data_IF_462525904386
#
_entry.id   IF_462525904386
#
_cell.length_a   1.000
_cell.length_b   1.000
_cell.length_c   1.000
_cell.angle_alpha   90.00
_cell.angle_beta   90.00
_cell.angle_gamma   90.00
#
_symmetry.space_group_name_H-M   'P 1'
#
loop_
_entity.id
_entity.type
_entity.pdbx_description
1 polymer ?
#
# COMPACT_ATOMS: atom_id res chain seq x y z
N UNK A 1 -17.64 -25.90 -16.20
CA UNK A 1 -16.10 -25.10 -15.91
C UNK A 1 -14.96 -24.05 -16.51
N UNK A 2 -15.25 -22.64 -16.47
CA UNK A 2 -14.42 -21.93 -17.34
C UNK A 2 -13.29 -21.86 -16.41
N UNK A 3 -12.28 -22.60 -17.48
CA UNK A 3 -10.71 -22.30 -17.22
C UNK A 3 -10.15 -21.10 -16.36
N UNK A 4 -9.83 -20.72 -14.96
CA UNK A 4 -9.62 -19.38 -14.78
C UNK A 4 -8.20 -19.40 -15.06
N UNK A 5 -7.30 -20.24 -15.27
CA UNK A 5 -6.17 -19.77 -15.86
C UNK A 5 -5.33 -19.45 -17.11
N UNK A 6 -6.74 -18.56 -17.76
CA UNK A 6 -6.47 -17.80 -19.09
C UNK A 6 -6.90 -16.40 -18.93
N UNK A 7 -7.72 -16.15 -18.19
CA UNK A 7 -8.21 -14.97 -18.18
C UNK A 7 -7.41 -13.81 -16.50
N UNK A 8 -6.37 -14.40 -16.10
CA UNK A 8 -5.92 -13.54 -14.79
C UNK A 8 -4.51 -13.22 -15.22
N UNK A 9 -4.29 -11.85 -15.53
CA UNK A 9 -2.71 -11.45 -15.99
C UNK A 9 -2.10 -11.00 -14.58
N UNK A 10 -0.86 -11.70 -14.65
CA UNK A 10 -0.04 -11.65 -13.21
C UNK A 10 1.44 -10.59 -13.87
N UNK A 11 0.70 -9.98 -14.96
CA UNK A 11 2.43 -9.64 -15.24
C UNK A 11 1.90 -7.75 -14.82
N UNK A 12 3.52 -7.26 -13.41
CA UNK A 12 3.43 -6.75 -12.40
C UNK A 12 3.47 -5.34 -13.49
N UNK A 13 4.28 -5.18 -14.90
CA UNK A 13 4.42 -3.98 -15.82
C UNK A 13 3.24 -3.40 -16.25
N UNK A 14 2.06 -4.12 -16.37
CA UNK A 14 0.88 -3.84 -16.63
C UNK A 14 -0.04 -3.61 -15.88
N UNK A 15 -0.06 -4.47 -14.64
CA UNK A 15 -0.94 -4.05 -13.35
C UNK A 15 -0.66 -3.67 -12.07
N UNK A 16 0.92 -3.21 -12.00
CA UNK A 16 1.03 -2.27 -10.96
C UNK A 16 0.73 -0.53 -11.73
N UNK A 17 0.67 0.28 -11.08
CA UNK A 17 -0.10 1.67 -11.35
C UNK A 17 0.78 2.57 -10.09
N UNK A 18 1.60 3.77 -10.42
CA UNK A 18 1.60 4.71 -9.61
C UNK A 18 0.84 6.02 -9.96
N UNK A 19 0.67 7.03 -8.51
CA UNK A 19 -0.45 8.10 -8.30
C UNK A 19 0.62 9.03 -7.52
N UNK A 20 0.69 10.01 -8.13
CA UNK A 20 0.97 11.14 -6.93
C UNK A 20 -0.48 11.54 -6.13
N UNK A 21 -0.52 11.62 -5.13
CA UNK A 21 -1.40 11.87 -4.40
C UNK A 21 -1.46 13.14 -3.67
N UNK A 22 -0.04 14.04 -3.36
CA UNK A 22 -0.42 15.50 -3.27
C UNK A 22 0.53 15.90 -4.06
N UNK A 23 0.00 17.00 -4.50
CA UNK A 23 1.12 18.07 -5.33
C UNK A 23 2.40 18.65 -4.31
N UNK A 24 3.35 19.01 -5.00
CA UNK A 24 4.53 19.36 -4.44
C UNK A 24 4.10 20.55 -3.72
N UNK A 25 3.13 21.31 -3.62
CA UNK A 25 2.43 22.37 -2.46
C UNK A 25 1.95 21.86 -1.19
N UNK A 26 1.25 21.04 -1.43
CA UNK A 26 0.45 20.50 -0.05
C UNK A 26 1.41 19.21 0.47
N UNK A 27 2.16 18.60 0.00
CA UNK A 27 2.80 17.19 0.04
C UNK A 27 3.40 17.23 1.52
N UNK A 28 4.20 18.60 1.84
CA UNK A 28 4.96 18.37 3.50
C UNK A 28 4.24 18.86 4.21
N UNK A 29 2.62 19.56 4.08
CA UNK A 29 1.98 19.90 5.47
C UNK A 29 1.25 18.17 5.69
N UNK A 30 0.77 18.09 4.34
CA UNK A 30 -0.31 16.36 4.32
C UNK A 30 0.22 15.26 4.62
N UNK A 31 1.32 15.11 4.19
CA UNK A 31 2.56 14.22 5.13
C UNK A 31 2.71 14.21 6.65
N UNK A 32 3.20 15.54 7.14
CA UNK A 32 3.30 15.93 8.12
C UNK A 32 2.30 15.61 9.29
N UNK A 33 1.23 15.46 8.74
CA UNK A 33 -0.13 15.57 9.48
C UNK A 33 -0.58 14.26 9.45
N UNK A 34 -0.09 13.16 8.75
CA UNK A 34 -0.46 12.15 8.68
C UNK A 34 0.76 11.30 9.36
N UNK A 35 1.92 11.70 9.31
CA UNK A 35 2.98 11.00 10.56
C UNK A 35 2.63 11.23 12.02
N UNK A 36 1.85 12.65 11.97
CA UNK A 36 1.51 12.89 13.33
C UNK A 36 0.52 12.02 14.05
N UNK A 37 -0.27 11.36 12.81
CA UNK A 37 -1.94 10.68 13.11
C UNK A 37 -0.86 9.43 13.49
N UNK A 38 -0.03 8.66 13.00
CA UNK A 38 0.29 7.43 12.54
C UNK A 38 1.19 7.36 14.18
N UNK A 39 1.59 8.37 14.49
CA UNK A 39 2.78 8.77 15.81
C UNK A 39 2.08 8.12 16.89
N UNK A 40 0.77 9.01 16.56
CA UNK A 40 0.02 8.90 18.04
C UNK A 40 -1.14 7.90 18.05
N UNK A 41 -0.94 6.36 16.79
CA UNK A 41 -2.26 5.44 16.69
C UNK A 41 -1.36 4.60 18.03
N UNK A 42 -2.72 4.35 19.28
CA UNK A 42 -2.06 3.46 19.86
C UNK A 42 -2.08 1.63 19.37
N UNK A 43 -2.80 1.63 18.88
CA UNK A 43 -2.74 -0.03 18.24
C UNK A 43 -1.74 -0.08 17.14
N UNK A 44 -0.47 0.53 17.44
CA UNK A 44 0.73 0.13 16.87
C UNK A 44 1.44 -1.44 17.29
N UNK A 45 1.40 -2.35 16.67
CA UNK A 45 1.87 -3.57 17.38
C UNK A 45 3.47 -4.10 16.49
N UNK A 46 4.08 -4.31 17.36
CA UNK A 46 5.86 -4.71 16.77
C UNK A 46 5.32 -6.47 16.55
N UNK A 47 6.13 -5.97 15.02
CA UNK A 47 6.39 -7.65 14.35
C UNK A 47 4.67 -8.67 14.76
N UNK A 48 3.32 -7.67 14.22
CA UNK A 48 2.15 -7.99 14.43
C UNK A 48 1.93 -9.79 14.28
N UNK A 49 1.64 -10.62 15.01
CA UNK A 49 1.34 -11.94 14.73
C UNK A 49 -0.18 -11.71 13.42
N UNK A 50 0.31 -12.81 12.80
CA UNK A 50 -0.61 -13.61 11.64
C UNK A 50 -0.63 -12.30 10.18
N UNK A 51 0.71 -11.07 10.61
CA UNK A 51 0.96 -10.04 9.68
C UNK A 51 2.52 -10.33 8.68
N UNK A 52 2.18 -9.91 7.59
CA UNK A 52 3.92 -9.79 7.37
C UNK A 52 4.76 -8.85 7.47
N UNK A 53 4.59 -8.01 8.12
CA UNK A 53 5.00 -6.92 8.84
C UNK A 53 6.46 -7.80 9.80
N UNK A 54 7.98 -7.34 9.41
CA UNK A 54 8.99 -7.94 10.25
C UNK A 54 9.77 -6.72 10.64
N UNK A 55 10.47 -6.55 11.84
CA UNK A 55 11.58 -5.31 12.44
C UNK A 55 10.58 -4.33 12.23
N UNK A 56 9.44 -4.16 12.74
CA UNK A 56 8.92 -3.16 12.43
C UNK A 56 6.68 -3.13 13.31
N UNK A 57 6.36 -2.15 12.91
CA UNK A 57 4.97 -1.98 13.69
C UNK A 57 3.91 -2.29 12.68
N UNK A 58 2.52 -2.73 13.30
CA UNK A 58 1.08 -2.23 12.09
C UNK A 58 0.35 -2.31 13.24
N UNK A 59 -0.26 -1.29 12.87
CA UNK A 59 -1.28 -1.08 13.17
C UNK A 59 -2.99 -1.83 13.16
N UNK A 60 -3.92 -1.84 14.09
CA UNK A 60 -5.02 -2.40 13.45
C UNK A 60 -5.80 -0.73 12.02
N UNK A 61 -6.76 -1.52 12.06
CA UNK A 61 -7.63 -0.23 10.72
C UNK A 61 -7.75 1.06 11.12
N UNK A 62 -7.01 1.77 10.75
CA UNK A 62 -7.44 3.54 10.93
C UNK A 62 -8.12 4.18 9.79
N UNK A 63 -8.60 3.91 8.77
CA UNK A 63 -9.51 4.52 7.59
C UNK A 63 -10.58 4.40 8.56
N UNK A 64 -11.33 3.86 8.24
CA UNK A 64 -12.98 3.51 8.63
C UNK A 64 -12.83 4.19 10.21
N UNK A 65 -14.13 5.12 9.95
CA UNK A 65 -14.52 5.97 11.43
C UNK A 65 -13.42 6.76 11.88
N UNK A 66 -12.59 7.26 11.22
CA UNK A 66 -11.38 8.28 11.68
C UNK A 66 -12.37 9.84 11.81
N UNK A 67 -11.93 10.38 13.28
CA UNK A 67 -12.27 11.54 13.29
C UNK A 67 -11.43 12.37 12.68
N UNK A 68 -9.60 12.41 12.27
CA UNK A 68 -8.85 12.97 11.51
C UNK A 68 -9.41 13.88 10.49
N UNK A 69 -9.11 15.24 10.55
CA UNK A 69 -9.06 15.57 9.08
C UNK A 69 -8.00 15.02 7.73
N UNK A 70 -6.77 14.43 8.63
CA UNK A 70 -5.96 14.06 7.76
C UNK A 70 -6.53 13.01 6.79
N UNK A 71 -6.99 12.07 7.72
CA UNK A 71 -7.33 10.80 7.46
C UNK A 71 -8.38 10.54 6.45
N UNK A 72 -9.42 11.37 6.44
CA UNK A 72 -10.40 11.87 6.06
C UNK A 72 -10.12 12.35 4.20
N UNK A 73 -9.22 13.60 4.43
CA UNK A 73 -8.82 13.88 2.92
C UNK A 73 -8.11 12.66 2.34
N UNK A 74 -7.16 11.85 3.09
CA UNK A 74 -6.50 10.73 2.58
C UNK A 74 -7.52 9.48 2.18
N UNK A 75 -8.50 9.49 2.75
CA UNK A 75 -9.35 8.69 1.98
C UNK A 75 -10.25 8.75 1.07
N UNK A 76 -10.61 9.82 0.67
CA UNK A 76 -11.45 10.55 -0.15
C UNK A 76 -9.71 10.45 -1.01
N UNK A 77 -8.68 10.64 -1.30
CA UNK A 77 -7.69 10.35 -2.55
C UNK A 77 -7.53 9.46 -3.03
N UNK A 78 -7.14 8.58 -2.06
CA UNK A 78 -7.50 7.31 -2.05
C UNK A 78 -8.60 6.62 -2.50
N UNK A 79 -9.64 6.75 -1.96
CA UNK A 79 -11.00 5.95 -2.83
C UNK A 79 -11.17 6.09 -4.11
N UNK A 80 -10.81 8.04 -4.64
CA UNK A 80 -10.88 7.79 -6.19
C UNK A 80 -9.89 7.46 -6.80
N UNK A 81 -8.82 7.58 -6.65
CA UNK A 81 -7.48 6.40 -7.28
C UNK A 81 -7.26 5.34 -7.73
N UNK A 82 -8.42 4.23 -6.71
CA UNK A 82 -8.35 3.31 -6.19
C UNK A 82 -9.95 2.50 -7.41
N UNK A 83 -11.06 3.62 -7.54
CA UNK A 83 -11.80 3.31 -8.40
C UNK A 83 -11.19 3.61 -9.83
N UNK A 84 -10.66 4.80 -9.64
CA UNK A 84 -9.88 4.74 -11.75
C UNK A 84 -9.44 4.05 -11.75
N UNK A 85 -8.14 3.06 -10.60
CA UNK A 85 -7.58 1.72 -10.89
C UNK A 85 -8.40 0.63 -11.16
N UNK A 86 -9.69 0.83 -10.49
CA UNK A 86 -10.41 -0.74 -10.91
C UNK A 86 -10.80 -0.32 -12.23
N UNK A 87 -11.85 0.79 -12.74
CA UNK A 87 -12.10 0.90 -13.84
C UNK A 87 -11.72 0.72 -14.94
N UNK A 88 -10.42 0.92 -15.14
CA UNK A 88 -9.24 0.34 -16.01
C UNK A 88 -9.03 -0.84 -16.19
N UNK A 89 -9.19 -1.61 -15.60
CA UNK A 89 -9.32 -2.93 -15.40
C UNK A 89 -10.27 -3.98 -15.76
N UNK A 90 -10.76 -4.42 -16.76
CA UNK A 90 -11.89 -5.28 -17.12
C UNK A 90 -12.40 -6.43 -15.75
N UNK A 91 -11.04 -7.50 -15.18
CA UNK A 91 -11.27 -8.12 -14.85
C UNK A 91 -11.61 -7.95 -13.20
N UNK A 92 -11.05 -7.01 -13.01
CA UNK A 92 -11.51 -6.44 -11.16
C UNK A 92 -13.43 -5.89 -11.32
N UNK A 93 -13.58 -4.96 -12.35
CA UNK A 93 -14.99 -4.81 -12.60
C UNK A 93 -16.08 -5.93 -12.50
N UNK A 94 -15.28 -7.11 -13.38
CA UNK A 94 -16.07 -8.36 -13.66
C UNK A 94 -16.05 -9.21 -11.80
N UNK A 95 -15.18 -9.20 -11.26
CA UNK A 95 -15.69 -9.69 -9.88
C UNK A 95 -16.13 -8.89 -8.56
N UNK A 96 -15.91 -7.38 -8.97
CA UNK A 96 -16.82 -6.13 -8.40
C UNK A 96 -18.22 -6.97 -8.19
N UNK A 97 -18.56 -6.81 -10.21
CA UNK A 97 -20.03 -7.07 -10.58
C UNK A 97 -20.82 -8.42 -10.33
N UNK A 98 -19.92 -9.56 -9.59
CA UNK A 98 -20.45 -10.69 -9.28
C UNK A 98 -20.70 -10.64 -7.49
N UNK A 99 -19.96 -9.96 -6.65
CA UNK A 99 -19.83 -9.87 -5.50
C UNK A 99 -21.41 -8.34 -5.22
N UNK A 100 -22.15 -8.57 -3.88
CA UNK A 100 -23.13 -7.59 -3.69
C UNK A 100 -21.97 -6.83 -3.01
N UNK A 101 -22.87 -5.14 -3.06
CA UNK A 101 -22.47 -4.28 -2.24
C UNK A 101 -21.54 -3.37 -3.07
N UNK A 102 -20.99 -2.43 -2.48
CA UNK A 102 -20.06 -0.76 -2.82
C UNK A 102 -18.97 -1.73 -2.01
N UNK A 103 -17.43 -1.18 -3.00
CA UNK A 103 -16.52 -1.25 -2.30
C UNK A 103 -16.49 -0.79 -1.53
N UNK A 104 -15.58 -0.82 -0.27
CA UNK A 104 -15.14 0.18 1.02
C UNK A 104 -13.61 -0.05 1.44
N UNK A 105 -12.96 1.13 1.26
CA UNK A 105 -11.61 1.85 1.63
C UNK A 105 -11.33 0.96 3.24
N UNK A 106 -10.31 0.31 3.22
CA UNK A 106 -10.02 -0.08 4.64
C UNK A 106 -8.30 0.50 4.68
N UNK A 107 -7.36 0.09 5.69
CA UNK A 107 -6.16 0.81 6.06
C UNK A 107 -5.57 0.49 7.00
N UNK A 108 -4.51 0.35 7.08
CA UNK A 108 -3.22 0.14 8.72
C UNK A 108 -2.05 1.06 7.86
N UNK A 109 -1.78 1.51 9.13
CA UNK A 109 -0.22 2.06 9.02
C UNK A 109 0.77 0.93 9.26
N UNK A 110 1.89 0.96 8.71
CA UNK A 110 3.00 -0.10 8.49
C UNK A 110 4.27 1.29 8.87
N UNK A 111 5.16 0.94 9.93
CA UNK A 111 6.22 1.52 10.18
C UNK A 111 7.76 0.50 10.38
N UNK A 112 8.19 0.94 9.37
CA UNK A 112 9.71 -0.09 9.35
C UNK A 112 11.07 0.55 10.11
N UNK A 113 11.22 -0.21 10.75
CA UNK A 113 12.82 0.54 11.61
C UNK A 113 14.22 -0.47 10.55
N UNK A 114 15.15 -0.54 11.46
CA UNK A 114 16.40 -1.12 10.66
C UNK A 114 16.18 -2.34 10.68
N UNK A 115 16.49 -3.57 9.38
CA UNK A 115 16.49 -4.74 9.47
C UNK A 115 14.65 -4.95 8.89
N UNK A 116 13.81 -3.81 9.07
CA UNK A 116 12.39 -3.86 8.78
C UNK A 116 12.00 -4.22 7.21
N UNK A 117 10.83 -5.19 6.81
CA UNK A 117 10.14 -5.63 5.73
C UNK A 117 8.75 -5.96 5.88
N UNK A 118 8.34 -6.41 4.48
CA UNK A 118 7.26 -7.50 4.82
C UNK A 118 7.40 -8.57 3.75
N UNK A 119 7.22 -9.81 4.30
CA UNK A 119 7.39 -11.12 3.66
C UNK A 119 6.26 -10.91 2.64
N UNK A 120 6.71 -11.55 1.28
CA UNK A 120 6.33 -12.25 0.50
C UNK A 120 4.50 -12.23 0.79
N UNK A 121 3.26 -11.92 0.39
CA UNK A 121 1.88 -12.18 0.66
C UNK A 121 1.30 -11.46 -0.73
N UNK A 122 -0.09 -11.82 -0.45
CA UNK A 122 -1.42 -11.22 -0.80
C UNK A 122 -2.48 -10.80 -0.40
N UNK A 123 -3.48 -10.40 -0.92
CA UNK A 123 -4.76 -9.95 0.00
C UNK A 123 -5.88 -10.52 -0.59
N UNK A 124 -6.56 -11.69 -0.35
CA UNK A 124 -7.26 -12.78 -1.14
C UNK A 124 -8.53 -12.10 -1.35
N UNK A 125 -9.44 -11.18 0.17
CA UNK A 125 -10.07 -10.66 0.46
C UNK A 125 -10.37 -9.31 -0.40
N UNK A 126 -9.84 -9.00 -0.95
CA UNK A 126 -9.52 -7.66 -1.63
C UNK A 126 -9.70 -7.62 -3.56
N UNK A 127 -10.21 -6.51 -3.59
CA UNK A 127 -10.16 -6.27 -4.83
C UNK A 127 -8.79 -5.37 -5.52
N UNK A 128 -8.62 -4.43 -5.12
CA UNK A 128 -7.39 -3.57 -5.39
C UNK A 128 -6.86 -3.09 -3.66
N UNK A 129 -5.42 -3.25 -3.56
CA UNK A 129 -4.28 -3.23 -3.11
C UNK A 129 -3.62 -2.06 -3.40
N UNK A 130 -2.90 -1.38 -1.98
CA UNK A 130 -1.91 -0.13 -2.30
C UNK A 130 -1.27 0.22 -1.26
N UNK A 131 -0.36 0.98 -1.41
CA UNK A 131 0.45 1.70 -0.33
C UNK A 131 0.86 3.06 -0.66
N UNK A 132 0.60 4.10 0.05
CA UNK A 132 1.01 5.19 0.31
C UNK A 132 2.27 5.44 1.29
N UNK A 133 3.07 6.30 0.54
CA UNK A 133 4.71 6.71 1.57
C UNK A 133 4.35 7.70 2.31
N UNK A 134 4.43 7.64 3.22
CA UNK A 134 4.24 9.02 4.51
C UNK A 134 5.52 9.78 4.65
N UNK A 135 6.38 9.31 5.26
CA UNK A 135 7.94 9.20 5.32
C UNK A 135 9.36 8.16 4.51
N UNK A 136 9.93 8.54 4.55
CA UNK A 136 11.40 7.95 3.85
C UNK A 136 12.14 7.98 4.93
N UNK A 137 13.40 7.16 4.95
CA UNK A 137 14.17 7.35 5.65
C UNK A 137 14.92 8.39 4.53
N UNK A 138 16.28 9.47 5.47
CA UNK A 138 16.53 10.11 4.70
C UNK A 138 18.02 9.88 4.02
N UNK A 139 18.49 8.66 4.31
CA UNK A 139 19.58 8.12 4.04
C UNK A 139 19.18 7.32 3.25
N UNK A 140 18.91 6.90 2.30
CA UNK A 140 18.46 5.67 1.54
C UNK A 140 19.74 5.51 0.89
N UNK A 141 20.96 4.80 1.95
CA UNK A 141 22.86 5.10 1.52
C UNK A 141 23.04 4.05 0.63
N UNK A 142 22.17 3.41 -0.25
CA UNK A 142 23.04 2.70 -1.16
C UNK A 142 21.71 2.61 -2.24
N UNK A 143 22.07 3.51 -3.72
CA UNK A 143 20.67 3.30 -4.83
C UNK A 143 20.99 1.69 -5.52
N UNK A 144 22.30 0.77 -4.83
CA UNK A 144 22.44 -0.27 -5.68
C UNK A 144 21.36 -1.29 -4.79
N UNK A 145 20.89 -0.65 -3.36
CA UNK A 145 20.39 -1.96 -2.82
C UNK A 145 19.09 -1.77 -2.71
N UNK A 146 18.42 -0.84 -3.12
CA UNK A 146 17.27 -0.64 -3.60
C UNK A 146 16.59 -0.76 -2.43
N UNK A 147 16.62 -0.42 -1.61
CA UNK A 147 16.11 -0.52 0.27
C UNK A 147 14.75 -0.05 0.09
N UNK A 148 13.76 -0.66 0.56
CA UNK A 148 12.34 0.03 0.81
C UNK A 148 11.72 -0.57 -0.49
N UNK A 149 12.03 -0.72 -1.55
CA UNK A 149 11.28 -0.97 -2.86
C UNK A 149 10.25 -2.20 -2.51
N UNK A 150 9.12 -1.61 -3.17
CA UNK A 150 8.36 -2.19 -3.04
C UNK A 150 8.36 -3.28 -4.27
N UNK A 151 8.49 -4.96 -4.22
CA UNK A 151 8.86 -6.00 -5.27
C UNK A 151 7.67 -6.59 -5.48
N UNK A 152 7.21 -6.81 -7.07
CA UNK A 152 6.29 -7.70 -7.45
C UNK A 152 7.42 -8.78 -7.91
N UNK A 153 7.40 -9.87 -7.22
CA UNK A 153 8.15 -10.71 -8.10
C UNK A 153 7.64 -11.88 -9.33
N UNK A 154 7.78 -11.56 -10.10
CA UNK A 154 7.04 -12.65 -11.16
C UNK A 154 7.81 -12.71 -12.59
N UNK A 155 8.53 -13.73 -13.78
CA UNK A 155 8.93 -14.14 -14.62
C UNK A 155 9.43 -12.28 -15.33
N UNK A 156 8.72 -11.26 -14.99
CA UNK A 156 8.92 -9.56 -15.33
C UNK A 156 8.95 -9.13 -13.83
N UNK A 157 10.03 -9.41 -12.89
CA UNK A 157 10.15 -8.83 -11.85
C UNK A 157 10.25 -7.59 -11.58
N UNK A 158 8.85 -6.78 -10.88
CA UNK A 158 9.17 -5.36 -11.07
C UNK A 158 9.23 -4.72 -9.82
N UNK A 159 10.00 -3.98 -9.93
CA UNK A 159 10.71 -3.30 -8.53
C UNK A 159 10.32 -1.63 -8.43
N UNK A 160 8.78 -0.93 -7.62
CA UNK A 160 8.60 0.04 -7.51
C UNK A 160 9.49 0.98 -6.56
N UNK A 161 10.14 2.01 -6.92
CA UNK A 161 11.02 2.57 -5.81
C UNK A 161 10.17 3.89 -5.07
N UNK A 162 9.98 3.88 -3.81
CA UNK A 162 8.92 4.58 -2.96
C UNK A 162 9.57 6.07 -3.18
N UNK A 163 8.43 6.84 -3.38
CA UNK A 163 8.55 8.40 -2.62
C UNK A 163 7.35 8.75 -1.83
N UNK A 164 7.89 9.79 -0.99
CA UNK A 164 6.85 10.38 0.06
C UNK A 164 5.38 11.04 -1.01
N UNK A 165 4.51 10.58 -0.52
CA UNK A 165 3.30 11.19 -1.29
C UNK A 165 3.17 10.26 -2.43
N UNK A 166 3.46 9.54 -3.07
CA UNK A 166 3.29 8.29 -4.21
C UNK A 166 2.43 7.39 -3.64
N UNK A 167 1.31 7.18 -4.09
CA UNK A 167 0.71 5.66 -3.92
C UNK A 167 1.40 4.59 -4.93
N UNK A 168 1.08 3.64 -4.60
CA UNK A 168 1.18 2.36 -5.52
C UNK A 168 -0.10 1.63 -5.59
N UNK A 169 -0.63 0.94 -6.53
CA UNK A 169 -1.99 0.76 -6.58
C UNK A 169 -2.00 -0.58 -7.32
N UNK A 170 -2.49 -1.90 -7.37
CA UNK A 170 -2.37 -3.29 -7.96
C UNK A 170 -3.16 -4.06 -7.43
N UNK A 171 -3.77 -5.13 -8.56
CA UNK A 171 -4.81 -6.21 -7.80
C UNK A 171 -4.23 -6.91 -6.67
N UNK A 172 -5.22 -7.03 -5.77
CA UNK A 172 -5.14 -7.68 -4.53
C UNK A 172 -4.38 -9.19 -4.74
N UNK A 173 -4.54 -9.81 -5.70
CA UNK A 173 -4.49 -11.25 -6.08
C UNK A 173 -2.82 -10.70 -5.92
N UNK A 174 -1.98 -10.03 -6.81
CA UNK A 174 -0.56 -10.06 -7.40
C UNK A 174 0.67 -9.93 -5.86
N UNK A 175 0.98 -10.65 -5.87
CA UNK A 175 2.01 -11.05 -5.20
C UNK A 175 3.00 -10.58 -4.92
N UNK A 176 3.30 -9.53 -3.67
CA UNK A 176 4.21 -8.84 -3.00
C UNK A 176 5.15 -8.39 -1.92
N UNK A 177 6.26 -7.67 -1.65
CA UNK A 177 7.10 -7.73 -0.60
C UNK A 177 8.14 -6.66 -0.65
N UNK A 178 8.45 -6.36 0.42
CA UNK A 178 9.52 -5.18 0.69
C UNK A 178 10.78 -5.55 0.82
N UNK A 179 11.72 -4.78 0.04
CA UNK A 179 13.23 -5.05 0.49
C UNK A 179 13.54 -4.12 2.10
N UNK A 180 14.40 -4.89 2.69
CA UNK A 180 14.51 -4.91 4.21
C UNK A 180 15.08 -2.92 3.97
N UNK A 181 15.41 -2.48 5.03
CA UNK A 181 15.92 -1.21 4.98
C UNK A 181 16.84 -1.44 5.87
N UNK A 182 18.01 -0.56 5.67
CA UNK A 182 19.23 -0.32 6.94
C UNK A 182 19.28 0.79 7.26
N UNK A 183 18.37 1.67 7.44
CA UNK A 183 18.42 3.01 8.06
C UNK A 183 18.04 2.74 9.33
N UNK A 184 18.56 3.82 9.97
CA UNK A 184 18.14 4.04 11.71
C UNK A 184 17.12 4.58 11.48
N UNK A 185 16.36 5.54 10.43
CA UNK A 185 15.04 6.20 10.27
C UNK A 185 14.34 5.07 10.09
N UNK A 186 13.07 5.71 10.24
CA UNK A 186 11.91 5.40 10.16
C UNK A 186 11.36 5.51 8.49
N UNK A 187 10.92 4.43 8.36
CA UNK A 187 9.95 4.33 6.71
C UNK A 187 8.82 3.88 7.53
N UNK A 188 7.92 4.88 6.95
CA UNK A 188 5.93 4.95 7.41
C UNK A 188 5.46 5.14 6.19
N UNK A 189 4.63 4.39 6.10
CA UNK A 189 3.42 4.10 4.81
C UNK A 189 2.16 3.76 5.45
N UNK A 190 0.94 4.05 5.21
CA UNK A 190 -0.28 3.77 4.85
C UNK A 190 -0.51 2.58 3.92
N UNK A 191 -0.62 1.16 4.28
CA UNK A 191 -1.02 0.53 2.99
C UNK A 191 -2.64 0.49 3.53
N UNK A 192 -3.30 -0.22 2.21
CA UNK A 192 -4.77 -0.04 2.00
C UNK A 192 -5.34 -1.10 1.08
N UNK A 193 -6.59 -1.12 0.89
CA UNK A 193 -7.46 -2.22 0.39
C UNK A 193 -8.79 -1.50 0.27
N UNK A 194 -9.12 -2.02 -1.65
CA UNK A 194 -10.42 -1.64 -1.41
C UNK A 194 -11.57 -3.02 -1.35
N UNK A 195 -11.96 -3.43 -0.35
CA UNK A 195 -12.70 -4.43 -0.45
C UNK A 195 -14.19 -4.79 -0.18
N UNK A 196 -14.40 -5.66 -0.11
CA UNK A 196 -15.81 -5.74 -0.64
C UNK A 196 -16.68 -6.77 -0.15
#
# INVERSE_FOLDING_TARGET
QVKLGSIVDFDPEVQVKTVELYSALERKKCLGDLVDVVKNTESLIWNRAGKPTRCGLQSHEILKGSESNAIKDLCIRLDTAAREYMENKPLLQKIRDQKRGNPELSGWCVVLRKGGYQKRHIHPDSLVSGVIYIKLPTESADEQKKEGNLVFPSNNMKMVTPKEGMAVLFPSYLPHETVPISSDDERICIAFNLIK
#
